data_IF_060372571641
#
_entry.id   IF_060372571641
#
_cell.length_a   1.000
_cell.length_b   1.000
_cell.length_c   1.000
_cell.angle_alpha   90.00
_cell.angle_beta   90.00
_cell.angle_gamma   90.00
#
_symmetry.space_group_name_H-M   'P 1'
#
loop_
_entity.id
_entity.type
_entity.pdbx_description
1 polymer ?
#
# COMPACT_ATOMS: atom_id res chain seq x y z
N UNK A 1 -6.77 10.01 5.91
CA UNK A 1 -7.19 9.31 7.13
C UNK A 1 -7.86 10.82 7.77
N UNK A 2 -8.74 11.02 8.77
CA UNK A 2 -9.66 12.08 9.20
C UNK A 2 -8.66 12.41 10.52
N UNK A 3 -8.60 13.73 10.69
CA UNK A 3 -7.48 14.37 11.64
C UNK A 3 -7.81 14.21 13.21
N UNK A 4 -8.89 13.82 13.41
CA UNK A 4 -9.71 13.04 14.73
C UNK A 4 -9.17 11.63 14.75
N UNK A 5 -9.47 10.76 13.93
CA UNK A 5 -8.86 9.44 13.97
C UNK A 5 -7.68 9.05 14.30
N UNK A 6 -6.79 9.92 13.37
CA UNK A 6 -5.74 10.13 13.55
C UNK A 6 -4.95 10.64 15.01
N UNK A 7 -5.18 11.43 15.64
CA UNK A 7 -5.48 12.30 17.12
C UNK A 7 -5.98 10.86 18.27
N UNK A 8 -6.93 10.19 17.87
CA UNK A 8 -6.87 9.36 18.77
C UNK A 8 -6.06 8.01 18.77
N UNK A 9 -5.76 7.41 17.66
CA UNK A 9 -4.48 6.69 17.95
C UNK A 9 -3.59 7.10 18.20
N UNK A 10 -3.09 8.25 17.99
CA UNK A 10 -1.14 8.62 18.49
C UNK A 10 -1.77 8.68 20.32
N UNK A 11 -2.95 9.44 20.71
CA UNK A 11 -2.80 9.45 21.93
C UNK A 11 -2.82 8.10 22.53
N UNK A 12 -3.46 6.97 21.97
CA UNK A 12 -3.27 5.92 22.64
C UNK A 12 -2.43 5.14 22.42
N UNK A 13 -1.31 5.18 21.42
CA UNK A 13 -0.05 4.44 21.01
C UNK A 13 1.09 4.80 22.24
N UNK A 14 0.62 6.74 22.53
CA UNK A 14 1.89 6.48 23.10
C UNK A 14 2.00 6.29 24.40
N UNK A 15 0.32 5.91 25.19
CA UNK A 15 0.08 5.02 26.44
C UNK A 15 1.08 3.88 26.60
N UNK A 16 1.29 3.31 25.46
CA UNK A 16 1.46 2.25 25.16
C UNK A 16 2.94 2.04 25.46
N UNK A 17 3.87 2.63 25.31
CA UNK A 17 5.29 2.99 25.37
C UNK A 17 5.74 3.65 26.74
N UNK A 18 6.81 2.89 27.04
CA UNK A 18 7.50 3.33 28.45
C UNK A 18 8.71 3.93 28.57
N UNK A 19 9.12 4.37 26.68
CA UNK A 19 10.70 5.09 26.56
C UNK A 19 10.29 6.01 25.46
N UNK A 20 11.28 6.74 24.83
CA UNK A 20 10.84 7.63 24.21
C UNK A 20 11.32 7.24 22.20
N UNK A 21 9.76 7.17 21.78
CA UNK A 21 10.47 7.03 20.05
C UNK A 21 10.24 8.17 19.23
N UNK A 22 10.68 8.62 18.42
CA UNK A 22 10.66 9.34 16.94
C UNK A 22 9.74 8.87 15.92
N UNK A 23 8.46 9.60 15.60
CA UNK A 23 7.33 9.15 14.63
C UNK A 23 7.84 10.37 13.71
N UNK A 24 8.39 9.59 12.19
CA UNK A 24 8.81 10.44 11.27
C UNK A 24 7.51 10.21 10.33
N UNK A 25 6.55 11.36 10.11
CA UNK A 25 5.40 11.30 9.15
C UNK A 25 5.12 12.01 7.97
N UNK A 26 4.59 11.84 7.00
CA UNK A 26 4.75 12.82 5.87
C UNK A 26 3.49 14.17 6.16
N UNK A 27 4.20 15.12 5.55
CA UNK A 27 3.82 16.64 5.31
C UNK A 27 1.85 16.10 4.77
N UNK A 28 0.89 15.96 5.50
CA UNK A 28 -0.29 15.64 5.36
C UNK A 28 -0.99 16.51 6.15
N UNK A 29 -1.81 17.22 5.61
CA UNK A 29 -3.02 18.03 5.94
C UNK A 29 -3.85 17.53 7.37
N UNK A 30 -4.62 16.48 6.81
CA UNK A 30 -4.73 15.26 7.78
C UNK A 30 -3.87 14.94 9.19
N UNK A 31 -2.36 14.90 9.47
CA UNK A 31 -1.58 14.96 10.50
C UNK A 31 -1.24 16.33 10.97
N UNK A 32 -1.63 17.74 10.29
CA UNK A 32 -1.69 19.09 11.23
C UNK A 32 -2.24 19.03 12.26
N UNK A 33 -1.82 18.61 13.45
CA UNK A 33 -2.73 18.41 14.59
C UNK A 33 -2.57 19.33 15.86
N UNK A 34 -3.24 20.56 15.90
CA UNK A 34 -2.86 21.43 16.54
C UNK A 34 -3.03 21.08 18.31
N UNK A 35 -1.93 21.15 19.22
CA UNK A 35 -2.13 21.32 20.38
C UNK A 35 -2.99 19.41 21.34
N UNK A 36 -1.36 18.73 20.48
CA UNK A 36 -1.41 17.31 21.58
C UNK A 36 -0.26 17.39 21.96
N UNK A 37 -0.41 17.16 23.71
CA UNK A 37 0.97 16.56 24.23
C UNK A 37 1.12 15.26 24.64
N UNK A 38 2.42 14.51 24.21
CA UNK A 38 2.38 13.44 24.19
C UNK A 38 3.79 13.03 25.16
N UNK A 39 3.68 11.84 25.71
CA UNK A 39 4.87 12.06 26.55
C UNK A 39 6.00 10.89 26.34
N UNK A 40 5.81 10.36 24.96
CA UNK A 40 6.69 9.30 24.94
C UNK A 40 6.95 9.47 22.81
N UNK A 41 6.05 9.86 22.33
CA UNK A 41 6.18 10.54 21.04
C UNK A 41 6.44 11.68 20.87
N UNK A 42 7.59 11.66 19.55
CA UNK A 42 7.99 12.61 19.41
C UNK A 42 7.43 12.71 18.09
N UNK A 43 6.65 13.37 17.35
CA UNK A 43 6.72 12.96 15.89
C UNK A 43 7.60 14.87 15.34
N UNK A 44 7.98 14.05 13.86
CA UNK A 44 8.94 14.99 13.19
C UNK A 44 7.85 14.43 11.41
N UNK A 45 7.71 15.80 10.63
CA UNK A 45 7.15 16.00 9.75
C UNK A 45 8.67 16.19 8.73
N UNK A 46 8.00 15.31 7.47
CA UNK A 46 9.19 15.02 6.76
C UNK A 46 9.20 16.33 5.45
N UNK A 47 10.14 16.95 5.02
CA UNK A 47 9.79 18.06 4.29
C UNK A 47 8.84 17.83 3.08
N UNK A 48 7.98 18.85 2.62
CA UNK A 48 6.74 19.03 1.89
C UNK A 48 8.15 18.20 0.05
N UNK A 49 7.05 17.71 -0.12
CA UNK A 49 7.87 17.00 -2.01
C UNK A 49 8.94 16.44 -1.77
N UNK A 50 9.61 15.80 -0.51
CA UNK A 50 10.26 15.37 -0.29
C UNK A 50 9.80 13.18 -0.18
N UNK A 51 8.36 12.93 0.03
CA UNK A 51 7.37 12.03 0.78
C UNK A 51 7.66 10.44 -0.43
N UNK A 52 7.99 10.91 -1.88
CA UNK A 52 8.19 9.91 -2.34
C UNK A 52 10.06 8.93 -2.73
N UNK A 53 10.71 10.05 -1.91
CA UNK A 53 12.29 10.05 -2.04
C UNK A 53 12.74 9.52 -0.96
N UNK A 54 11.79 10.02 0.40
CA UNK A 54 12.77 9.87 1.71
C UNK A 54 11.28 8.89 2.71
N UNK A 55 10.54 8.40 1.97
CA UNK A 55 9.55 7.56 3.39
C UNK A 55 9.62 6.18 3.16
N UNK A 56 9.94 5.44 4.26
CA UNK A 56 10.06 3.86 3.94
C UNK A 56 8.74 3.16 3.66
N UNK A 57 7.74 3.76 4.38
CA UNK A 57 6.58 3.50 3.80
C UNK A 57 6.16 3.19 1.83
N UNK A 58 6.57 4.84 1.04
CA UNK A 58 6.31 4.70 -0.04
C UNK A 58 7.21 3.40 -0.97
N UNK A 59 8.66 3.59 -0.82
CA UNK A 59 9.69 3.01 -0.88
C UNK A 59 9.91 1.42 -1.20
N UNK A 60 9.44 0.81 0.51
CA UNK A 60 9.88 -0.23 0.58
C UNK A 60 8.43 -1.02 1.08
N UNK A 61 7.38 -0.67 1.75
CA UNK A 61 6.27 -1.90 2.50
C UNK A 61 5.09 -1.46 1.50
N UNK A 62 4.78 -0.23 0.81
CA UNK A 62 3.64 -0.14 -0.37
C UNK A 62 4.25 -0.97 -1.69
N UNK A 63 5.24 -0.32 -2.03
CA UNK A 63 5.66 -1.32 -3.00
C UNK A 63 5.74 -2.77 -3.08
N UNK A 64 6.50 -3.38 -1.72
CA UNK A 64 6.21 -4.67 -2.02
C UNK A 64 5.01 -4.97 -1.79
N UNK A 65 3.94 -4.34 -0.95
CA UNK A 65 2.92 -5.34 -0.62
C UNK A 65 2.11 -5.17 -1.95
N UNK A 66 1.75 -3.72 -2.54
CA UNK A 66 1.46 -3.54 -4.66
C UNK A 66 1.84 -5.28 -4.65
N UNK A 67 3.09 -5.43 -4.92
CA UNK A 67 3.97 -5.89 -5.82
C UNK A 67 3.56 -7.42 -5.84
N UNK A 68 2.94 -8.02 -4.24
CA UNK A 68 2.54 -9.29 -3.66
C UNK A 68 0.95 -9.44 -4.03
N UNK A 69 0.27 -8.15 -3.84
CA UNK A 69 -1.16 -8.10 -4.26
C UNK A 69 -1.56 -8.66 -5.40
N UNK A 70 -0.78 -7.46 -6.61
CA UNK A 70 -0.81 -7.72 -8.00
C UNK A 70 -0.16 -9.00 -8.57
N UNK A 71 0.56 -9.78 -7.99
CA UNK A 71 1.18 -11.19 -8.31
C UNK A 71 -0.03 -11.98 -7.66
N UNK A 72 -0.55 -12.16 -6.15
CA UNK A 72 -1.92 -13.15 -6.09
C UNK A 72 -2.93 -13.01 -7.07
N UNK A 73 -3.35 -11.99 -7.73
CA UNK A 73 -4.52 -11.31 -8.52
C UNK A 73 -4.19 -11.82 -10.38
N UNK A 74 -2.70 -11.45 -10.37
CA UNK A 74 -2.82 -12.42 -11.90
C UNK A 74 -2.63 -14.04 -11.88
N UNK A 75 -2.25 -14.49 -11.02
CA UNK A 75 -2.43 -16.04 -10.80
C UNK A 75 -3.60 -16.22 -10.87
N UNK A 76 -4.83 -15.31 -9.66
CA UNK A 76 -6.03 -15.92 -9.39
C UNK A 76 -6.91 -16.09 -11.35
N UNK A 77 -6.44 -14.44 -11.71
CA UNK A 77 -7.51 -14.54 -13.54
C UNK A 77 -6.50 -15.35 -14.41
N UNK A 78 -5.39 -15.95 -14.46
CA UNK A 78 -4.13 -16.69 -15.65
C UNK A 78 -5.24 -18.43 -14.75
N UNK A 79 -5.59 -18.63 -13.61
CA UNK A 79 -6.00 -20.02 -13.06
C UNK A 79 -7.63 -20.06 -13.61
N UNK A 80 -8.09 -18.60 -13.80
CA UNK A 80 -9.57 -18.57 -13.97
C UNK A 80 -9.80 -18.71 -15.36
N UNK A 81 -8.71 -18.07 -16.47
CA UNK A 81 -8.57 -18.41 -17.99
C UNK A 81 -8.60 -20.10 -17.85
N UNK A 82 -7.42 -20.47 -17.37
CA UNK A 82 -6.86 -21.75 -17.86
C UNK A 82 -8.09 -22.84 -17.64
N UNK A 83 -8.78 -22.38 -16.23
CA UNK A 83 -9.94 -23.19 -16.28
C UNK A 83 -11.14 -23.28 -17.13
N UNK A 84 -11.20 -22.16 -17.94
CA UNK A 84 -12.54 -21.72 -19.43
C UNK A 84 -12.00 -22.39 -19.94
N UNK A 85 -10.88 -22.86 -20.21
CA UNK A 85 -9.80 -23.57 -21.43
C UNK A 85 -9.86 -24.67 -21.37
N UNK A 86 -11.31 -25.37 -21.31
CA UNK A 86 -11.10 -26.97 -21.39
C UNK A 86 -9.97 -27.42 -22.27
N UNK A 87 -8.95 -28.78 -22.01
CA UNK A 87 -7.80 -29.00 -23.14
C UNK A 87 -8.75 -29.31 -24.70
N UNK A 88 -7.78 -28.53 -25.32
CA UNK A 88 -8.76 -28.52 -26.69
C UNK A 88 -8.56 -29.55 -27.30
N UNK A 89 -9.17 -30.41 -27.75
CA UNK A 89 -8.96 -31.92 -28.58
C UNK A 89 -8.21 -31.38 -29.48
N UNK A 90 -7.05 -31.96 -30.15
CA UNK A 90 -5.95 -31.61 -30.71
C UNK A 90 -6.68 -31.39 -32.15
N UNK A 91 -7.93 -31.83 -32.53
CA UNK A 91 -8.37 -31.83 -34.09
C UNK A 91 -9.08 -30.44 -33.88
N UNK A 92 -8.92 -29.83 -32.86
CA UNK A 92 -10.16 -28.78 -33.36
C UNK A 92 -8.82 -27.26 -33.19
N UNK A 93 -8.04 -26.93 -32.98
CA UNK A 93 -6.75 -26.71 -33.37
C UNK A 93 -6.89 -25.68 -34.78
N UNK A 94 -7.40 -26.16 -35.63
CA UNK A 94 -7.25 -25.75 -37.06
C UNK A 94 -8.37 -23.75 -37.66
N UNK A 95 -8.75 -23.34 -36.24
CA UNK A 95 -9.65 -21.79 -36.37
C UNK A 95 -8.99 -20.44 -35.75
N UNK A 96 -8.10 -20.56 -37.01
CA UNK A 96 -7.05 -19.11 -36.63
C UNK A 96 -7.46 -18.12 -36.15
N UNK A 97 -7.36 -17.83 -35.16
CA UNK A 97 -7.72 -15.98 -34.58
C UNK A 97 -6.39 -15.24 -34.84
N UNK A 98 -6.65 -14.42 -36.11
CA UNK A 98 -5.59 -13.63 -36.03
C UNK A 98 -5.79 -12.02 -35.02
N UNK A 99 -5.11 -11.89 -34.52
CA UNK A 99 -5.67 -10.49 -33.84
C UNK A 99 -4.69 -9.31 -34.38
N UNK A 100 -4.85 -8.62 -35.28
CA UNK A 100 -4.32 -7.44 -35.89
C UNK A 100 -4.47 -6.11 -34.24
N UNK A 101 -3.02 -6.18 -33.75
CA UNK A 101 -2.67 -5.05 -33.80
C UNK A 101 -2.69 -3.89 -33.83
N UNK A 102 -3.69 -2.91 -33.95
CA UNK A 102 -3.40 -1.06 -34.32
C UNK A 102 -2.57 -0.61 -33.59
#
# INVERSE_FOLDING_TARGET
MIAVIFKYWLINWDKEFNWNILLLIDHFLAHIIECISLRHVKVIFLPENTTSIIQPCDQGIIRSLKAYYRSAIRRKVLAAIDARIDPVNPQDASCSFKISVK
#
